data_IF_736510187682
#
_entry.id   IF_736510187682
#
_cell.length_a   1.000
_cell.length_b   1.000
_cell.length_c   1.000
_cell.angle_alpha   90.00
_cell.angle_beta   90.00
_cell.angle_gamma   90.00
#
_symmetry.space_group_name_H-M   'P 1'
#
loop_
_entity.id
_entity.type
_entity.pdbx_description
1 polymer ?
#
# COMPACT_ATOMS: atom_id res chain seq x y z
N UNK A 1 21.28 -0.50 -10.59
CA UNK A 1 20.83 0.36 -9.00
C UNK A 1 21.81 1.60 -9.42
N UNK A 2 21.93 2.82 -9.20
CA UNK A 2 22.77 3.67 -9.51
C UNK A 2 22.63 5.20 -8.19
N UNK A 3 20.98 4.53 -7.60
CA UNK A 3 21.35 5.23 -6.18
C UNK A 3 22.16 4.45 -4.62
N UNK A 4 23.36 4.86 -4.62
CA UNK A 4 24.13 4.09 -3.52
C UNK A 4 24.02 4.82 -1.74
N UNK A 5 22.71 5.37 -1.40
CA UNK A 5 22.36 5.31 -0.21
C UNK A 5 22.72 4.23 0.63
N UNK A 6 23.32 4.87 1.52
CA UNK A 6 23.03 3.86 2.95
C UNK A 6 21.18 3.34 3.67
N UNK A 7 21.63 2.67 4.08
CA UNK A 7 19.68 2.55 4.80
C UNK A 7 19.26 3.60 5.67
N UNK A 8 20.96 4.62 6.54
CA UNK A 8 20.13 5.28 6.92
C UNK A 8 19.73 6.26 6.43
N UNK A 9 20.51 7.01 5.42
CA UNK A 9 20.30 8.15 4.46
C UNK A 9 18.83 7.86 3.63
N UNK A 10 18.65 7.15 3.23
CA UNK A 10 17.00 6.33 2.69
C UNK A 10 16.53 6.51 3.81
N UNK A 11 16.13 6.33 5.25
CA UNK A 11 15.37 6.36 5.86
C UNK A 11 15.32 7.66 6.17
N UNK A 12 16.47 8.89 6.51
CA UNK A 12 16.03 10.16 6.71
C UNK A 12 15.51 11.19 6.03
N UNK A 13 16.08 10.59 4.33
CA UNK A 13 15.32 10.84 2.84
C UNK A 13 13.46 10.51 3.26
N UNK A 14 13.27 9.61 3.35
CA UNK A 14 11.58 8.97 3.22
C UNK A 14 11.30 10.05 4.52
N UNK A 15 11.68 10.00 5.67
CA UNK A 15 11.00 10.81 6.76
C UNK A 15 10.92 12.09 6.17
N UNK A 16 11.73 13.06 5.73
CA UNK A 16 11.77 14.46 5.10
C UNK A 16 11.18 14.58 4.67
N UNK A 17 10.45 13.46 3.62
CA UNK A 17 9.19 13.65 2.54
C UNK A 17 8.32 13.00 2.79
N UNK A 18 7.83 12.31 4.10
CA UNK A 18 6.35 12.08 4.25
C UNK A 18 5.37 12.93 4.09
N UNK A 19 5.77 14.31 4.22
CA UNK A 19 4.39 15.41 3.90
C UNK A 19 4.14 15.18 2.29
N UNK A 20 4.84 14.49 1.70
CA UNK A 20 4.31 14.79 0.26
C UNK A 20 3.17 13.77 0.34
N UNK A 21 3.00 12.39 0.91
CA UNK A 21 1.98 11.74 0.95
C UNK A 21 0.65 12.78 1.35
N UNK A 22 0.56 13.71 2.20
CA UNK A 22 -0.42 14.24 2.71
C UNK A 22 -0.42 15.19 1.55
N UNK A 23 0.31 16.06 1.14
CA UNK A 23 0.28 17.00 -0.34
C UNK A 23 -0.53 16.03 -0.98
N UNK A 24 -0.41 14.78 -1.63
CA UNK A 24 -1.14 13.96 -2.42
C UNK A 24 -2.21 13.90 -2.16
N UNK A 25 -3.16 13.63 -0.74
CA UNK A 25 -3.97 12.81 -0.45
C UNK A 25 -4.79 14.06 -0.59
N UNK A 26 -4.53 15.09 0.12
CA UNK A 26 -5.07 16.82 0.15
C UNK A 26 -5.58 17.07 -1.02
N UNK A 27 -4.64 17.07 -2.06
CA UNK A 27 -5.12 17.74 -3.57
C UNK A 27 -5.95 16.54 -4.57
N UNK A 28 -6.05 15.39 -3.55
CA UNK A 28 -7.48 14.33 -4.32
C UNK A 28 -8.25 14.21 -3.68
N UNK A 29 -9.03 14.64 -1.94
CA UNK A 29 -9.87 14.16 -1.43
C UNK A 29 -11.24 14.21 -2.30
N UNK A 30 -11.58 14.48 -3.21
CA UNK A 30 -12.87 14.17 -3.99
C UNK A 30 -12.54 13.33 -4.72
N UNK A 31 -11.12 12.35 -5.25
CA UNK A 31 -11.45 11.37 -5.75
C UNK A 31 -11.38 10.29 -4.69
N UNK A 32 -10.99 10.44 -3.46
CA UNK A 32 -11.04 9.66 -1.82
C UNK A 32 -11.76 8.93 -1.86
N UNK A 33 -13.07 10.72 -1.73
CA UNK A 33 -14.43 9.95 -1.88
C UNK A 33 -15.10 9.15 -2.29
N UNK A 34 -15.00 9.46 -3.76
CA UNK A 34 -15.87 9.15 -4.96
C UNK A 34 -15.50 7.93 -5.10
N UNK A 35 -14.04 7.32 -5.01
CA UNK A 35 -13.65 6.41 -4.55
C UNK A 35 -13.78 5.34 -2.84
N UNK A 36 -14.67 5.89 -2.44
CA UNK A 36 -14.41 5.22 -1.33
C UNK A 36 -13.42 5.01 -0.42
N UNK A 37 -11.92 5.64 -0.77
CA UNK A 37 -10.49 5.18 0.20
C UNK A 37 -10.85 5.19 1.02
N UNK A 38 -10.21 4.40 2.40
CA UNK A 38 -10.02 4.71 3.54
C UNK A 38 -8.45 5.31 3.21
N UNK A 39 -8.27 6.58 4.74
CA UNK A 39 -7.23 7.25 4.29
C UNK A 39 -6.25 6.96 5.22
N UNK A 40 -6.15 6.00 5.75
CA UNK A 40 -4.90 5.15 7.26
C UNK A 40 -4.47 4.17 5.75
N UNK A 41 -5.65 3.39 4.74
CA UNK A 41 -4.86 2.38 3.80
C UNK A 41 -3.99 3.40 2.87
N UNK A 42 -5.00 4.01 2.21
CA UNK A 42 -3.91 4.97 1.38
C UNK A 42 -2.76 5.53 1.70
N UNK A 43 -2.47 5.81 3.18
CA UNK A 43 -1.40 6.55 3.41
C UNK A 43 -0.71 5.48 3.84
N UNK A 44 -0.61 4.21 4.00
CA UNK A 44 0.18 3.35 4.02
C UNK A 44 0.75 2.79 2.53
N UNK A 45 0.17 2.89 1.54
CA UNK A 45 0.73 2.49 0.73
C UNK A 45 0.79 3.45 -0.26
N UNK A 46 0.50 4.65 -0.09
CA UNK A 46 1.97 6.15 -0.53
C UNK A 46 2.76 6.07 0.34
N UNK A 47 2.79 5.57 1.65
CA UNK A 47 4.35 4.97 2.17
C UNK A 47 5.20 4.27 1.32
N UNK A 48 4.81 2.75 1.53
CA UNK A 48 5.25 1.91 1.13
C UNK A 48 6.41 2.66 -0.70
N UNK A 49 5.35 3.30 -1.34
CA UNK A 49 5.89 3.79 -2.12
C UNK A 49 6.54 4.67 -2.42
N UNK A 50 6.48 5.36 -1.51
CA UNK A 50 7.28 6.50 -1.14
C UNK A 50 9.06 5.55 -1.18
N UNK A 51 8.60 4.65 -0.36
CA UNK A 51 10.08 3.81 0.37
C UNK A 51 10.77 3.67 -1.00
N UNK A 52 9.75 2.75 -2.09
CA UNK A 52 10.10 2.33 -3.33
C UNK A 52 11.05 3.19 -3.89
N UNK A 53 9.89 4.46 -4.12
CA UNK A 53 10.54 5.65 -5.03
C UNK A 53 11.74 5.98 -4.39
N UNK A 54 12.02 6.41 -3.29
CA UNK A 54 13.59 7.10 -2.75
C UNK A 54 14.79 5.46 -3.21
N UNK A 55 14.20 4.55 -2.91
CA UNK A 55 15.24 3.45 -3.27
C UNK A 55 15.50 3.40 -4.71
N UNK A 56 14.56 3.30 -5.76
CA UNK A 56 14.98 3.22 -7.20
C UNK A 56 15.55 4.07 -7.83
N UNK A 57 15.18 5.80 -6.43
CA UNK A 57 15.24 6.85 -7.88
C UNK A 57 16.40 6.56 -8.39
N UNK A 58 17.33 7.29 -9.69
CA UNK A 58 17.76 7.34 -10.60
C UNK A 58 18.63 9.22 -10.67
N UNK A 59 19.42 9.37 -9.96
CA UNK A 59 19.44 10.89 -10.15
C UNK A 59 19.40 11.32 -11.59
N UNK A 60 20.08 10.69 -12.75
CA UNK A 60 20.43 10.93 -14.15
C UNK A 60 19.29 11.15 -14.55
N UNK A 61 17.93 10.73 -13.81
CA UNK A 61 16.63 10.84 -14.85
C UNK A 61 15.55 12.43 -14.10
N UNK A 62 16.29 13.20 -13.43
CA UNK A 62 15.93 14.24 -12.92
C UNK A 62 15.72 14.85 -11.23
N UNK A 63 14.74 15.65 -11.15
CA UNK A 63 14.91 15.98 -9.36
C UNK A 63 14.15 14.47 -8.65
N UNK A 64 14.54 14.30 -7.40
CA UNK A 64 13.80 13.35 -6.31
C UNK A 64 12.55 14.17 -6.13
N UNK A 65 12.52 15.15 -5.70
CA UNK A 65 10.87 15.43 -5.07
C UNK A 65 10.28 15.01 -6.50
N UNK A 66 10.27 15.59 -7.65
CA UNK A 66 9.28 15.20 -8.76
C UNK A 66 9.25 14.12 -8.99
N UNK A 67 9.99 13.08 -8.90
CA UNK A 67 9.60 11.93 -9.24
C UNK A 67 8.96 11.47 -7.68
N UNK A 68 9.27 11.65 -7.03
CA UNK A 68 8.45 11.20 -5.62
C UNK A 68 7.18 11.98 -6.14
N UNK A 69 6.41 12.66 -5.91
CA UNK A 69 5.71 13.54 -6.76
C UNK A 69 4.63 12.41 -7.62
N UNK A 70 5.53 12.25 -8.97
CA UNK A 70 4.86 11.18 -9.72
C UNK A 70 4.41 9.88 -9.38
N UNK A 71 5.58 9.39 -8.73
CA UNK A 71 5.23 7.74 -8.30
C UNK A 71 3.47 7.81 -7.18
N UNK A 72 3.95 9.14 -6.50
CA UNK A 72 2.81 9.01 -5.48
C UNK A 72 1.41 9.00 -6.35
N UNK A 73 1.75 10.28 -6.66
CA UNK A 73 -0.24 10.13 -7.61
C UNK A 73 -0.16 8.78 -8.77
N UNK A 74 0.70 8.11 -8.98
CA UNK A 74 0.26 6.96 -9.82
C UNK A 74 -0.24 6.04 -8.78
N UNK A 75 0.58 6.15 -7.81
CA UNK A 75 0.22 4.92 -6.35
C UNK A 75 -1.23 4.98 -6.27
N UNK A 76 -1.60 5.87 -6.06
CA UNK A 76 -3.09 6.74 -5.93
C UNK A 76 -4.03 5.87 -6.53
N UNK A 77 -3.90 6.34 -7.56
CA UNK A 77 -4.59 5.99 -9.00
C UNK A 77 -4.84 4.53 -8.99
N UNK A 78 -3.93 3.87 -8.31
CA UNK A 78 -4.01 2.32 -8.41
C UNK A 78 -4.79 1.54 -6.99
N UNK A 79 -4.75 2.46 -5.87
CA UNK A 79 -5.45 2.64 -4.31
C UNK A 79 -6.66 2.48 -4.33
N UNK A 80 -7.46 2.80 -5.94
CA UNK A 80 -9.08 2.66 -6.24
C UNK A 80 -9.48 0.72 -6.43
N UNK A 81 -8.44 0.08 -6.83
CA UNK A 81 -8.40 -1.64 -7.43
C UNK A 81 -9.57 -1.97 -6.34
N UNK A 82 -10.17 -3.02 -7.10
CA UNK A 82 -11.09 -3.73 -5.80
C UNK A 82 -10.40 -4.67 -4.60
N UNK A 83 -9.41 -5.38 -5.44
CA UNK A 83 -8.33 -6.08 -4.75
C UNK A 83 -7.05 -5.53 -3.57
N UNK A 84 -7.56 -4.24 -3.51
CA UNK A 84 -6.53 -3.23 -2.56
C UNK A 84 -7.63 -2.27 -1.91
N UNK A 85 -9.04 -2.57 -1.81
CA UNK A 85 -9.43 -2.42 -0.79
C UNK A 85 -9.65 -2.91 0.25
N UNK A 86 -9.91 -1.87 1.60
CA UNK A 86 -9.34 -2.25 2.58
C UNK A 86 -8.52 -3.26 2.98
N UNK A 87 -6.98 -2.45 2.83
CA UNK A 87 -5.99 -2.70 2.89
C UNK A 87 -5.49 -4.28 2.44
N UNK A 88 -5.99 -5.03 2.12
CA UNK A 88 -5.47 -6.34 1.41
C UNK A 88 -5.26 -6.63 0.44
N UNK A 89 -4.23 -6.02 0.44
CA UNK A 89 -2.81 -5.92 -0.37
C UNK A 89 -2.34 -7.31 -0.37
N UNK A 90 -2.76 -8.15 -1.49
CA UNK A 90 -2.74 -9.68 -1.91
C UNK A 90 -3.18 -10.51 -2.66
N UNK A 91 -4.60 -9.83 -2.82
CA UNK A 91 -5.86 -10.61 -3.27
C UNK A 91 -5.93 -10.66 -4.60
N UNK A 92 -6.28 -11.99 -5.22
CA UNK A 92 -6.10 -11.97 -6.95
C UNK A 92 -6.48 -10.91 -7.77
N UNK A 93 -6.54 -10.91 -8.60
CA UNK A 93 -6.63 -10.20 -9.90
C UNK A 93 -8.13 -9.75 -9.99
N UNK A 94 -8.85 -10.98 -10.02
CA UNK A 94 -9.52 -11.40 -10.62
C UNK A 94 -10.68 -10.96 -8.87
N UNK A 95 -10.42 -11.06 -7.95
CA UNK A 95 -11.11 -10.75 -6.40
C UNK A 95 -12.49 -9.65 -7.54
N UNK A 96 -13.65 -10.39 -6.13
CA UNK A 96 -14.75 -9.46 -6.79
C UNK A 96 -16.10 -8.96 -5.36
N UNK A 97 -14.97 -8.69 -4.18
CA UNK A 97 -15.40 -9.09 -3.00
C UNK A 97 -16.54 -9.52 -2.58
N UNK A 98 -16.87 -10.66 -3.15
CA UNK A 98 -17.81 -11.71 -2.41
C UNK A 98 -16.75 -12.59 -1.78
N UNK A 99 -16.12 -12.67 -1.12
CA UNK A 99 -15.07 -13.66 -0.97
C UNK A 99 -14.58 -13.61 0.26
N UNK A 100 -14.95 -12.64 0.68
CA UNK A 100 -14.16 -12.35 2.12
C UNK A 100 -15.38 -12.47 3.33
N UNK A 101 -15.52 -13.62 4.14
CA UNK A 101 -16.09 -13.73 5.43
C UNK A 101 -15.42 -13.41 6.31
N UNK A 102 -16.54 -12.75 7.36
CA UNK A 102 -16.10 -13.00 8.87
C UNK A 102 -15.50 -13.80 9.23
N UNK A 103 -14.52 -13.53 10.39
CA UNK A 103 -13.77 -14.89 11.24
C UNK A 103 -15.28 -15.65 11.98
N UNK A 104 -16.17 -14.87 12.68
CA UNK A 104 -17.03 -15.18 13.07
C UNK A 104 -17.55 -16.06 12.50
N UNK A 105 -18.37 -15.76 10.73
CA UNK A 105 -19.13 -16.60 9.94
C UNK A 105 -18.18 -17.70 9.68
N UNK A 106 -16.74 -17.68 9.28
CA UNK A 106 -15.58 -19.34 8.95
C UNK A 106 -16.08 -20.18 10.30
N UNK A 107 -15.99 -19.24 11.82
CA UNK A 107 -15.82 -19.96 12.94
C UNK A 107 -17.56 -21.17 13.28
N UNK A 108 -18.58 -20.36 12.88
CA UNK A 108 -20.01 -20.70 12.99
C UNK A 108 -19.91 -21.88 11.79
N UNK A 109 -19.30 -21.75 10.38
CA UNK A 109 -19.67 -22.67 9.27
C UNK A 109 -18.82 -24.04 9.54
N UNK A 110 -17.83 -23.98 10.48
CA UNK A 110 -16.87 -24.80 10.82
C UNK A 110 -17.12 -25.48 12.49
N UNK A 111 -17.53 -24.91 12.87
CA UNK A 111 -17.83 -25.19 14.54
C UNK A 111 -18.11 -26.35 14.97
N UNK A 112 -17.65 -27.36 13.99
CA UNK A 112 -17.74 -29.25 14.29
C UNK A 112 -16.58 -29.86 13.63
N UNK A 113 -15.61 -29.09 13.50
CA UNK A 113 -14.90 -29.73 12.59
C UNK A 113 -13.31 -29.87 13.71
N UNK A 114 -13.12 -30.56 14.11
CA UNK A 114 -12.18 -30.70 15.20
C UNK A 114 -11.00 -29.89 14.24
N UNK A 115 -9.83 -28.86 14.23
CA UNK A 115 -8.45 -29.02 14.04
C UNK A 115 -7.92 -29.43 13.38
N UNK A 116 -7.93 -30.28 12.63
CA UNK A 116 -6.78 -30.85 12.02
C UNK A 116 -5.34 -30.51 12.30
N UNK A 117 -4.43 -30.82 13.09
CA UNK A 117 -3.63 -29.67 13.80
C UNK A 117 -2.46 -29.48 12.21
N UNK A 118 -2.80 -28.17 11.70
CA UNK A 118 -1.26 -28.00 11.49
C UNK A 118 0.01 -28.13 11.89
N UNK A 119 0.28 -28.84 12.35
CA UNK A 119 1.85 -29.27 12.85
C UNK A 119 2.87 -28.88 11.42
N UNK A 120 2.71 -27.29 11.57
CA UNK A 120 4.22 -27.00 10.74
C UNK A 120 5.40 -28.00 11.78
N UNK A 121 5.89 -28.79 10.79
CA UNK A 121 7.34 -29.45 11.25
C UNK A 121 8.51 -28.30 10.91
N UNK A 122 8.88 -28.08 11.67
CA UNK A 122 10.13 -27.76 11.62
C UNK A 122 11.49 -28.47 10.63
#
# INVERSE_FOLDING_TARGET
MKNNYSIAERNRIVEEHLWCIDRVIRKNRALMRVARLDYDDVYQQLSIRLIRAVSGFDPQKGKLKQHIFAQLRFELLNCKRPYRMFGMTGLPADYRGKKIISIEDYLERHSGAEPDGFFLSA
#
